data_IF_738304399776
#
_entry.id   IF_738304399776
#
_cell.length_a   1.000
_cell.length_b   1.000
_cell.length_c   1.000
_cell.angle_alpha   90.00
_cell.angle_beta   90.00
_cell.angle_gamma   90.00
#
_symmetry.space_group_name_H-M   'P 1'
#
loop_
_entity.id
_entity.type
_entity.pdbx_description
1 polymer ?
#
# COMPACT_ATOMS: atom_id res chain seq x y z
N UNK A 1 10.30 -0.04 23.42
CA UNK A 1 9.55 -0.30 22.16
C UNK A 1 9.87 -1.70 22.11
N UNK A 2 9.68 -2.48 21.43
CA UNK A 2 9.25 -3.76 21.60
C UNK A 2 10.71 -4.25 20.12
N UNK A 3 11.95 -4.77 20.13
CA UNK A 3 12.68 -5.19 19.13
C UNK A 3 12.32 -5.69 17.91
N UNK A 4 11.19 -6.66 18.37
CA UNK A 4 10.30 -6.64 16.89
C UNK A 4 9.53 -5.56 15.80
N UNK A 5 9.74 -4.60 16.40
CA UNK A 5 8.15 -3.30 15.78
C UNK A 5 9.93 -2.52 15.42
N UNK A 6 10.94 -2.49 16.25
CA UNK A 6 11.96 -1.50 15.71
C UNK A 6 12.48 -2.19 14.37
N UNK A 7 12.57 -3.70 14.26
CA UNK A 7 12.76 -4.18 12.91
C UNK A 7 11.94 -3.89 11.63
N UNK A 8 10.71 -4.01 11.92
CA UNK A 8 10.00 -3.80 10.84
C UNK A 8 9.72 -2.12 10.92
N UNK A 9 9.93 -1.45 11.75
CA UNK A 9 10.31 0.26 11.27
C UNK A 9 11.66 0.40 10.61
N UNK A 10 12.24 -0.29 10.74
CA UNK A 10 13.66 -0.73 9.70
C UNK A 10 13.67 -0.81 8.23
N UNK A 11 12.75 -1.99 8.22
CA UNK A 11 12.21 -2.39 7.01
C UNK A 11 11.56 -1.12 6.27
N UNK A 12 10.20 -0.84 6.65
CA UNK A 12 9.51 0.34 6.26
C UNK A 12 10.75 1.52 5.96
N UNK A 13 11.40 2.44 6.40
CA UNK A 13 12.34 3.12 6.30
C UNK A 13 13.63 3.25 5.20
N UNK A 14 13.75 1.93 4.88
CA UNK A 14 14.12 0.85 3.60
C UNK A 14 13.72 1.36 2.54
N UNK A 15 12.48 0.43 2.61
CA UNK A 15 10.97 0.91 1.35
C UNK A 15 10.82 2.42 1.04
N UNK A 16 10.78 3.46 2.24
CA UNK A 16 10.49 4.94 1.98
C UNK A 16 11.90 5.07 1.14
N UNK A 17 13.27 4.64 1.64
CA UNK A 17 14.14 5.76 0.92
C UNK A 17 13.88 4.93 -0.93
N UNK A 18 13.73 3.13 -1.33
CA UNK A 18 13.94 2.62 -1.89
C UNK A 18 12.55 3.84 -2.89
N UNK A 19 11.18 4.00 -2.25
CA UNK A 19 10.43 5.03 -3.36
C UNK A 19 10.78 6.50 -3.52
N UNK A 20 11.97 7.03 -2.62
CA UNK A 20 12.38 7.86 -2.94
C UNK A 20 13.73 7.87 -4.06
N UNK A 21 14.24 7.01 -4.21
CA UNK A 21 15.40 6.91 -5.51
C UNK A 21 14.83 6.56 -6.56
N UNK A 22 13.35 6.21 -6.35
CA UNK A 22 12.82 5.95 -7.90
C UNK A 22 12.15 7.72 -8.62
N UNK A 23 12.16 8.66 -7.70
CA UNK A 23 11.65 9.77 -8.04
C UNK A 23 13.07 10.80 -8.35
N UNK A 24 14.28 10.25 -7.79
CA UNK A 24 15.35 10.83 -7.53
C UNK A 24 15.83 10.52 -9.02
N UNK A 25 16.19 9.16 -9.25
CA UNK A 25 16.85 8.23 -10.48
C UNK A 25 15.82 8.53 -11.69
N UNK A 26 14.78 9.10 -11.40
CA UNK A 26 13.77 9.52 -12.78
C UNK A 26 13.11 8.60 -13.45
N UNK A 27 13.15 7.33 -12.91
CA UNK A 27 12.04 6.12 -13.33
C UNK A 27 11.36 6.49 -13.77
N UNK A 28 10.23 7.40 -13.31
CA UNK A 28 8.56 7.85 -13.20
C UNK A 28 8.58 8.31 -15.07
N UNK A 29 8.96 7.93 -15.95
CA UNK A 29 9.06 8.44 -17.60
C UNK A 29 7.61 8.04 -18.46
N UNK A 30 7.25 8.88 -19.26
CA UNK A 30 6.41 7.69 -20.10
C UNK A 30 6.94 7.56 -21.11
N UNK A 31 5.91 7.06 -22.07
CA UNK A 31 6.96 5.53 -22.90
C UNK A 31 7.25 4.75 -22.30
N UNK A 32 7.76 4.25 -21.42
CA UNK A 32 7.97 2.60 -21.04
C UNK A 32 6.81 2.11 -20.70
N UNK A 33 6.33 0.84 -20.44
CA UNK A 33 5.60 -0.12 -20.08
C UNK A 33 5.70 -0.37 -18.81
N UNK A 34 4.85 -0.60 -18.06
CA UNK A 34 4.27 -1.35 -16.51
C UNK A 34 5.60 -2.38 -16.05
N UNK A 35 5.81 -2.71 -17.21
CA UNK A 35 6.49 -3.90 -16.58
C UNK A 35 8.03 -3.77 -17.26
N UNK A 36 8.45 -2.64 -17.71
CA UNK A 36 9.98 -2.22 -17.39
C UNK A 36 9.67 -1.05 -16.51
N UNK A 37 9.56 -0.44 -15.70
CA UNK A 37 9.23 0.16 -14.90
C UNK A 37 9.26 -0.45 -13.67
N UNK A 38 8.55 -1.76 -13.41
CA UNK A 38 8.61 -2.91 -12.50
C UNK A 38 10.09 -3.49 -12.66
N UNK A 39 10.74 -3.78 -13.38
CA UNK A 39 12.22 -4.43 -13.71
C UNK A 39 13.02 -3.30 -13.42
N UNK A 40 12.86 -2.29 -13.65
CA UNK A 40 14.07 -1.01 -13.23
C UNK A 40 13.56 -0.96 -11.82
N UNK A 41 12.51 -0.88 -10.91
CA UNK A 41 12.48 -0.53 -9.80
C UNK A 41 13.21 -2.16 -8.89
N UNK A 42 12.72 -3.06 -9.69
CA UNK A 42 13.35 -4.55 -8.91
C UNK A 42 15.20 -4.09 -9.10
N UNK A 43 15.48 -3.88 -10.06
CA UNK A 43 16.87 -4.00 -10.19
C UNK A 43 17.51 -2.83 -9.18
N UNK A 44 16.72 -1.45 -9.66
CA UNK A 44 17.29 -0.13 -8.05
C UNK A 44 17.02 -1.01 -6.87
N UNK A 45 16.01 -1.91 -6.29
CA UNK A 45 16.09 -2.13 -4.96
C UNK A 45 17.15 -3.50 -4.57
N UNK A 46 17.62 -3.96 -5.79
CA UNK A 46 18.74 -5.08 -5.68
C UNK A 46 20.35 -4.07 -5.41
N UNK A 47 20.30 -3.01 -6.67
CA UNK A 47 21.29 -2.50 -6.73
C UNK A 47 21.73 -1.52 -4.88
N UNK A 48 20.25 -1.23 -4.58
CA UNK A 48 20.88 -0.21 -2.94
C UNK A 48 20.87 -1.12 -2.06
N UNK A 49 19.95 -2.39 -2.19
CA UNK A 49 19.52 -3.21 -0.66
C UNK A 49 20.13 -4.55 -0.57
N UNK A 50 20.53 -5.20 -2.04
CA UNK A 50 20.74 -6.76 -2.43
C UNK A 50 18.89 -7.21 -2.57
N UNK A 51 18.14 -6.69 -2.32
CA UNK A 51 16.85 -7.39 -2.68
C UNK A 51 17.18 -8.71 -3.83
N UNK A 52 16.13 -9.58 -3.35
CA UNK A 52 15.63 -10.49 -4.05
C UNK A 52 14.48 -10.88 -4.05
N UNK A 53 14.10 -11.05 -3.02
CA UNK A 53 12.77 -11.46 -2.00
C UNK A 53 11.89 -10.13 -1.80
N UNK A 54 10.82 -10.78 -2.18
CA UNK A 54 9.13 -9.70 -2.33
C UNK A 54 8.24 -11.12 -1.85
N UNK A 55 7.66 -10.27 -0.68
CA UNK A 55 6.65 -11.53 0.03
C UNK A 55 5.08 -11.33 -0.71
N UNK A 56 5.16 -10.59 -1.54
CA UNK A 56 3.75 -10.78 -2.34
C UNK A 56 4.40 -9.84 -3.84
N UNK A 57 3.59 -9.86 -4.68
CA UNK A 57 4.04 -9.79 -6.39
C UNK A 57 3.86 -8.38 -6.44
N UNK A 58 5.02 -8.11 -7.05
CA UNK A 58 5.40 -6.44 -7.16
C UNK A 58 4.24 -5.61 -8.29
N UNK A 59 3.85 -5.14 -7.76
CA UNK A 59 2.28 -4.14 -8.75
C UNK A 59 2.95 -2.96 -9.01
N UNK A 60 3.03 -2.58 -10.00
CA UNK A 60 2.31 -1.29 -11.08
C UNK A 60 1.60 -1.42 -12.04
N UNK A 61 0.74 -0.17 -11.81
CA UNK A 61 -0.59 -0.13 -12.28
C UNK A 61 -0.76 1.42 -12.58
N UNK A 62 -0.83 1.53 -14.09
CA UNK A 62 -1.03 3.32 -15.00
C UNK A 62 -2.13 2.98 -15.45
N UNK A 63 -2.97 4.37 -15.57
CA UNK A 63 -4.21 4.76 -16.33
C UNK A 63 -5.23 3.84 -15.90
N UNK A 64 -6.42 2.93 -16.86
CA UNK A 64 -7.59 2.34 -16.41
C UNK A 64 -6.52 0.85 -15.53
N UNK A 65 -5.74 0.71 -15.44
CA UNK A 65 -5.15 -0.78 -14.44
C UNK A 65 -4.97 -0.06 -13.07
N UNK A 66 -4.84 1.01 -12.74
CA UNK A 66 -5.21 1.77 -11.46
C UNK A 66 -6.82 1.21 -10.51
N UNK A 67 -7.55 0.66 -11.90
CA UNK A 67 -8.90 0.26 -10.93
C UNK A 67 -8.62 -0.95 -10.40
N UNK A 68 -7.81 -1.85 -10.99
CA UNK A 68 -7.73 -3.23 -11.17
C UNK A 68 -7.31 -4.32 -9.34
N UNK A 69 -8.38 -4.93 -9.37
CA UNK A 69 -8.01 -5.69 -7.85
C UNK A 69 -6.47 -5.98 -8.48
N UNK A 70 -5.61 -6.91 -6.88
CA UNK A 70 -5.10 -7.43 -6.53
C UNK A 70 -4.48 -8.47 -7.83
N UNK A 71 -5.42 -9.61 -7.56
CA UNK A 71 -5.46 -10.46 -8.24
C UNK A 71 -5.68 -10.58 -9.70
N UNK A 72 -6.01 -9.85 -10.32
CA UNK A 72 -6.13 -9.60 -11.70
C UNK A 72 -4.58 -9.19 -11.83
N UNK A 73 -4.59 -10.04 -13.24
CA UNK A 73 -2.84 -9.51 -14.22
C UNK A 73 -3.39 -9.04 -15.83
N UNK A 74 -3.91 -7.29 -15.60
CA UNK A 74 -4.42 -6.37 -16.77
C UNK A 74 -3.24 -6.39 -17.70
N UNK A 75 -3.59 -6.24 -18.94
CA UNK A 75 -2.45 -6.16 -20.11
C UNK A 75 -1.43 -5.02 -19.59
N UNK A 76 -0.58 -5.42 -20.60
CA UNK A 76 0.80 -4.14 -19.58
C UNK A 76 0.60 -3.14 -20.56
N UNK A 77 0.50 -1.74 -20.14
CA UNK A 77 -0.07 -0.73 -20.54
C UNK A 77 1.35 0.40 -20.61
N UNK A 78 1.53 1.38 -21.87
CA UNK A 78 2.58 1.97 -21.81
C UNK A 78 2.14 3.05 -21.04
N UNK A 79 3.11 4.16 -20.14
CA UNK A 79 2.86 5.19 -19.30
C UNK A 79 2.66 6.00 -19.86
N UNK A 80 1.49 6.90 -20.51
CA UNK A 80 1.61 8.28 -20.70
C UNK A 80 1.83 9.44 -20.36
N UNK A 81 2.30 10.48 -21.27
CA UNK A 81 2.49 11.83 -20.93
C UNK A 81 2.08 12.41 -19.28
N UNK A 82 0.06 12.07 -19.12
CA UNK A 82 -0.77 12.50 -18.36
C UNK A 82 -1.24 11.35 -17.48
N UNK A 83 -0.47 10.17 -17.78
CA UNK A 83 -1.00 9.04 -16.81
C UNK A 83 -1.14 9.63 -15.01
N UNK A 84 -1.77 8.71 -14.32
CA UNK A 84 -1.77 8.26 -12.86
C UNK A 84 -1.20 6.81 -13.24
N UNK A 85 -0.12 7.01 -12.09
CA UNK A 85 -0.09 5.40 -11.51
C UNK A 85 0.28 5.04 -10.29
N UNK A 86 0.23 4.11 -9.73
CA UNK A 86 0.80 3.13 -8.46
C UNK A 86 1.54 2.50 -8.31
N UNK A 87 2.54 2.40 -7.62
CA UNK A 87 3.71 1.16 -6.90
C UNK A 87 3.37 0.85 -5.81
N UNK A 88 3.08 -0.74 -6.20
CA UNK A 88 2.90 -1.35 -4.70
C UNK A 88 4.16 -2.03 -4.62
N UNK A 89 4.47 -2.27 -3.17
CA UNK A 89 5.81 -3.41 -3.97
C UNK A 89 5.97 -3.86 -1.30
N UNK A 90 6.41 -4.96 -2.27
CA UNK A 90 6.12 -6.02 -0.56
C UNK A 90 8.04 -6.24 -0.10
N UNK A 91 8.66 -5.53 -0.48
CA UNK A 91 10.57 -6.02 -0.06
C UNK A 91 10.96 -6.95 1.22
N UNK A 92 11.57 -7.80 1.24
CA UNK A 92 11.93 -8.34 2.50
C UNK A 92 13.33 -7.71 2.49
N UNK A 93 13.40 -6.93 3.53
CA UNK A 93 14.85 -6.76 3.79
C UNK A 93 15.59 -7.11 5.11
N UNK A 94 16.36 -8.37 5.13
CA UNK A 94 16.73 -9.41 5.76
C UNK A 94 15.71 -10.50 5.91
N UNK A 95 15.39 -10.49 6.99
CA UNK A 95 14.22 -11.27 7.11
C UNK A 95 12.87 -10.48 8.07
N UNK A 96 12.87 -9.17 7.31
CA UNK A 96 11.65 -8.40 7.87
C UNK A 96 10.99 -7.77 6.44
N UNK A 97 9.49 -8.17 6.54
CA UNK A 97 8.50 -7.63 5.67
C UNK A 97 8.27 -6.18 5.28
N UNK A 98 8.45 -5.25 4.45
CA UNK A 98 7.71 -4.51 4.23
C UNK A 98 6.83 -4.14 2.86
N UNK A 99 5.75 -3.36 3.49
CA UNK A 99 4.78 -3.26 2.38
C UNK A 99 4.41 -1.43 1.90
N UNK A 100 4.71 -1.36 0.82
CA UNK A 100 5.13 0.20 0.73
C UNK A 100 4.24 0.32 -0.87
N UNK A 101 3.21 1.45 -0.60
CA UNK A 101 2.54 1.52 -1.50
C UNK A 101 2.37 3.42 -1.89
N UNK A 102 2.52 3.75 -3.13
CA UNK A 102 2.69 4.86 -3.51
C UNK A 102 2.08 5.59 -5.02
N UNK A 103 1.26 6.40 -4.94
CA UNK A 103 0.56 7.14 -6.42
C UNK A 103 1.36 7.72 -6.83
N UNK A 104 1.65 8.75 -8.04
CA UNK A 104 2.52 9.05 -8.66
C UNK A 104 1.36 9.80 -10.30
N UNK A 105 1.66 11.23 -10.52
CA UNK A 105 1.47 11.52 -11.87
C UNK A 105 2.40 12.45 -12.55
N UNK A 106 2.29 11.92 -13.85
CA UNK A 106 3.22 12.13 -14.48
C UNK A 106 3.36 13.25 -15.55
N UNK A 107 2.00 13.96 -15.27
CA UNK A 107 1.85 15.23 -15.88
C UNK A 107 0.96 15.85 -14.60
N UNK A 108 0.08 17.54 -15.38
CA UNK A 108 -0.45 18.48 -14.97
C UNK A 108 -1.53 17.83 -14.77
N UNK A 109 -2.13 17.00 -14.90
CA UNK A 109 -3.54 16.90 -14.78
C UNK A 109 -3.81 16.99 -13.13
N UNK A 110 -4.61 18.01 -12.83
CA UNK A 110 -5.14 18.73 -11.61
C UNK A 110 -6.06 17.70 -10.66
N UNK A 111 -7.18 16.78 -11.82
CA UNK A 111 -7.77 15.67 -11.05
C UNK A 111 -7.41 14.57 -10.54
N UNK A 112 -6.63 14.13 -11.05
CA UNK A 112 -5.09 12.79 -10.75
C UNK A 112 -4.51 13.86 -9.62
N UNK A 113 -4.15 14.92 -9.61
CA UNK A 113 -2.94 15.45 -8.78
C UNK A 113 -4.15 15.21 -7.28
N UNK A 114 -5.27 15.98 -7.72
CA UNK A 114 -5.66 16.15 -6.13
C UNK A 114 -6.43 14.51 -5.72
N UNK A 115 -6.53 13.47 -6.25
CA UNK A 115 -6.41 12.29 -5.87
C UNK A 115 -5.53 11.81 -5.08
N UNK A 116 -3.94 11.32 -5.80
CA UNK A 116 -2.84 11.09 -5.38
C UNK A 116 -2.83 12.03 -4.13
N UNK A 117 -2.98 13.05 -3.93
CA UNK A 117 -3.22 13.92 -2.37
C UNK A 117 -4.36 13.48 -1.52
N UNK A 118 -5.30 13.38 -1.91
CA UNK A 118 -6.46 13.44 -1.13
C UNK A 118 -5.95 11.30 -0.49
N UNK A 119 -5.58 10.54 -1.56
CA UNK A 119 -5.27 9.58 -0.71
C UNK A 119 -4.53 9.27 0.63
N UNK A 120 -3.56 10.43 0.33
CA UNK A 120 -2.11 10.28 1.35
C UNK A 120 -2.77 11.20 2.36
N UNK A 121 -3.43 11.95 2.03
CA UNK A 121 -4.27 12.76 3.36
C UNK A 121 -5.20 11.78 4.24
N UNK A 122 -6.23 10.72 3.72
CA UNK A 122 -6.89 9.78 3.89
C UNK A 122 -6.09 9.18 4.89
N UNK A 123 -4.98 8.29 4.08
CA UNK A 123 -4.35 7.41 5.09
C UNK A 123 -3.67 7.75 6.42
N UNK A 124 -3.17 9.40 6.16
CA UNK A 124 -3.00 10.25 8.02
C UNK A 124 -3.77 10.55 8.77
N UNK A 125 -5.62 10.44 7.77
CA UNK A 125 -6.24 10.45 8.67
C UNK A 125 -6.98 9.35 9.41
N UNK A 126 -6.72 8.00 8.82
CA UNK A 126 -6.82 7.14 9.17
C UNK A 126 -5.66 6.07 10.30
N UNK A 127 -4.94 7.06 10.10
CA UNK A 127 -3.82 6.34 11.44
C UNK A 127 -4.32 7.49 12.45
N UNK A 128 -4.33 8.72 12.37
CA UNK A 128 -4.68 9.40 13.53
C UNK A 128 -6.06 9.07 13.99
N UNK A 129 -7.08 8.16 13.32
CA UNK A 129 -8.63 7.55 13.91
C UNK A 129 -7.58 6.44 14.55
N UNK A 130 -6.46 5.36 14.45
CA UNK A 130 -6.72 4.16 15.19
C UNK A 130 -6.22 4.18 16.02
N UNK A 131 -5.11 5.42 16.12
CA UNK A 131 -3.79 6.28 17.15
C UNK A 131 -4.73 6.69 18.55
N UNK A 132 -5.90 7.45 18.03
CA UNK A 132 -6.77 8.22 19.32
C UNK A 132 -7.68 6.61 19.99
N UNK A 133 -7.83 5.61 19.08
CA UNK A 133 -8.69 4.49 19.57
C UNK A 133 -7.44 3.48 20.35
N UNK A 134 -8.53 3.03 21.73
CA UNK A 134 -7.26 2.03 22.29
C UNK A 134 -8.02 0.70 22.30
N UNK A 135 -9.12 0.63 21.77
CA UNK A 135 -9.36 -0.63 21.09
C UNK A 135 -10.72 -0.10 19.91
N UNK A 136 -10.19 -0.83 19.12
CA UNK A 136 -10.88 -0.61 17.57
C UNK A 136 -10.82 -1.84 16.34
N UNK A 137 -11.73 -2.01 16.16
CA UNK A 137 -11.90 -3.76 14.69
C UNK A 137 -11.39 -2.99 13.76
N UNK A 138 -10.98 -3.94 12.70
CA UNK A 138 -10.52 -3.93 11.25
C UNK A 138 -12.06 -3.24 10.58
N UNK A 139 -13.20 -3.86 10.74
CA UNK A 139 -14.33 -3.06 10.73
C UNK A 139 -14.73 -1.96 10.84
N UNK A 140 -13.95 -1.59 11.87
CA UNK A 140 -14.40 -0.10 11.97
C UNK A 140 -13.25 0.95 11.52
N UNK A 141 -12.07 0.42 11.52
CA UNK A 141 -11.02 1.04 10.79
C UNK A 141 -11.73 1.04 9.15
N UNK A 142 -12.11 0.07 8.62
CA UNK A 142 -12.27 -0.46 7.52
C UNK A 142 -13.67 0.69 6.77
N UNK A 143 -15.06 0.63 7.69
CA UNK A 143 -15.51 1.49 8.30
C UNK A 143 -15.58 3.32 7.92
N UNK A 144 -14.27 3.62 8.58
CA UNK A 144 -14.02 4.56 8.78
C UNK A 144 -12.89 5.05 7.16
N UNK A 145 -12.16 4.50 7.25
CA UNK A 145 -11.22 4.95 5.18
C UNK A 145 -12.50 4.87 4.31
N UNK A 146 -13.53 4.53 4.39
CA UNK A 146 -14.83 4.40 3.64
C UNK A 146 -15.67 5.98 3.43
N UNK A 147 -15.90 6.03 4.86
CA UNK A 147 -16.21 7.50 4.96
C UNK A 147 -15.31 8.93 4.65
N UNK A 148 -14.14 8.56 4.43
CA UNK A 148 -13.35 9.17 4.27
C UNK A 148 -13.14 9.43 2.43
N UNK A 149 -13.39 8.57 1.49
CA UNK A 149 -13.25 8.45 0.19
C UNK A 149 -14.43 9.12 -0.01
N UNK A 150 -15.75 8.86 0.91
CA UNK A 150 -16.95 9.79 0.25
C UNK A 150 -16.92 11.39 0.86
N UNK A 151 -15.99 11.50 1.87
CA UNK A 151 -15.75 12.83 2.21
C UNK A 151 -14.97 13.37 0.85
N UNK A 152 -13.91 12.79 0.49
CA UNK A 152 -13.13 13.52 -0.63
C UNK A 152 -13.76 13.42 -2.13
N UNK A 153 -15.06 13.09 -1.85
CA UNK A 153 -15.90 12.08 -3.57
C UNK A 153 -15.04 11.63 -4.17
N UNK A 154 -14.44 10.54 -3.35
CA UNK A 154 -14.21 8.77 -4.58
C UNK A 154 -14.87 8.01 -4.14
N UNK A 155 -14.67 7.02 -4.74
CA UNK A 155 -15.06 5.75 -4.30
C UNK A 155 -13.71 4.86 -3.13
N UNK A 156 -14.26 4.07 -2.36
CA UNK A 156 -13.27 2.95 -1.92
C UNK A 156 -12.55 2.08 -3.24
N UNK A 157 -11.69 1.51 -3.22
CA UNK A 157 -11.68 0.69 -4.75
C UNK A 157 -11.41 -0.82 -3.84
N UNK A 158 -10.63 -0.63 -2.77
CA UNK A 158 -10.24 -1.93 -1.73
C UNK A 158 -11.52 -2.81 -1.06
N UNK A 159 -11.58 -4.08 -1.19
CA UNK A 159 -11.95 -5.47 -0.23
C UNK A 159 -11.94 -4.94 0.84
N UNK A 160 -10.60 -4.77 1.24
CA UNK A 160 -9.67 -5.17 2.16
C UNK A 160 -9.13 -2.88 2.60
N UNK A 161 -9.05 -2.90 3.76
CA UNK A 161 -8.18 -1.79 4.15
C UNK A 161 -6.79 -1.75 4.83
N UNK A 162 -5.92 -3.36 4.51
CA UNK A 162 -4.87 -3.49 5.18
C UNK A 162 -5.03 -4.75 5.58
N UNK A 163 -3.71 -5.05 6.30
CA UNK A 163 -3.27 -6.49 6.71
C UNK A 163 -2.42 -6.58 8.03
N UNK A 164 -2.00 -7.84 8.55
CA UNK A 164 -1.51 -8.23 9.57
C UNK A 164 0.44 -8.29 8.60
N UNK A 165 1.67 -7.59 9.00
CA UNK A 165 2.67 -7.78 8.48
C UNK A 165 4.01 -7.97 9.60
N UNK A 166 4.98 -8.95 9.52
CA UNK A 166 5.79 -9.21 9.98
C UNK A 166 7.27 -9.87 9.88
N UNK A 167 7.95 -10.99 10.45
CA UNK A 167 9.02 -11.43 10.15
C UNK A 167 8.74 -12.56 9.19
N UNK A 168 9.62 -12.54 7.80
CA UNK A 168 9.36 -13.35 6.86
C UNK A 168 9.52 -14.94 7.07
N UNK A 169 8.92 -16.04 6.67
CA UNK A 169 7.25 -15.84 6.26
C UNK A 169 6.74 -15.65 7.23
N UNK A 170 6.42 -14.73 7.57
CA UNK A 170 4.91 -14.57 8.11
C UNK A 170 4.03 -15.43 8.20
N UNK A 171 2.98 -15.93 8.85
CA UNK A 171 2.49 -17.09 8.73
C UNK A 171 1.32 -16.86 7.15
N UNK A 172 0.91 -17.52 6.56
CA UNK A 172 0.42 -16.77 4.79
C UNK A 172 -0.80 -16.72 5.58
N UNK A 173 -1.06 -15.71 5.36
CA UNK A 173 -2.53 -15.03 5.65
C UNK A 173 -3.71 -15.76 4.92
N UNK A 174 -4.10 -16.77 5.82
CA UNK A 174 -5.14 -16.89 5.39
C UNK A 174 -6.42 -16.26 4.62
N UNK A 175 -6.46 -16.34 3.49
CA UNK A 175 -7.40 -15.54 2.75
C UNK A 175 -9.07 -15.26 3.27
N UNK A 176 -9.73 -16.74 3.82
CA UNK A 176 -10.51 -16.67 4.93
C UNK A 176 -10.97 -16.42 6.26
N UNK A 177 -9.41 -16.33 6.87
CA UNK A 177 -9.41 -15.65 7.89
C UNK A 177 -9.17 -13.94 8.20
N UNK A 178 -10.46 -13.62 8.17
CA UNK A 178 -11.14 -12.02 8.24
C UNK A 178 -10.37 -11.42 9.04
N UNK A 179 -9.75 -11.76 10.26
CA UNK A 179 -9.02 -11.49 11.91
C UNK A 179 -8.03 -10.91 11.34
N UNK A 180 -6.86 -11.13 9.76
CA UNK A 180 -5.78 -10.77 9.76
C UNK A 180 -5.99 -9.33 8.55
N UNK A 181 -7.18 -9.16 8.95
CA UNK A 181 -7.55 -7.95 7.71
C UNK A 181 -8.17 -6.85 8.27
N UNK A 182 -8.19 -5.54 7.78
CA UNK A 182 -8.99 -4.40 7.98
C UNK A 182 -10.30 -4.38 7.13
N UNK A 183 -10.94 -5.19 7.60
CA UNK A 183 -12.36 -6.07 6.71
C UNK A 183 -13.43 -5.49 7.51
N UNK A 184 -14.34 -5.43 6.51
CA UNK A 184 -16.09 -5.12 7.24
C UNK A 184 -16.34 -6.51 8.25
N UNK A 185 -16.06 -7.61 8.02
CA UNK A 185 -16.41 -8.68 8.35
C UNK A 185 -15.36 -8.92 10.11
N UNK A 186 -14.41 -8.30 10.32
CA UNK A 186 -12.94 -8.21 11.45
C UNK A 186 -13.99 -7.23 12.58
N UNK A 187 -13.87 -8.11 13.55
CA UNK A 187 -14.56 -7.68 14.92
C UNK A 187 -13.76 -7.90 15.97
N UNK A 188 -12.50 -8.36 15.80
CA UNK A 188 -11.58 -8.26 16.81
C UNK A 188 -10.95 -7.09 16.91
N UNK A 189 -10.23 -7.05 18.21
CA UNK A 189 -9.52 -5.87 18.58
C UNK A 189 -8.39 -5.94 17.62
N UNK A 190 -7.78 -4.79 16.82
CA UNK A 190 -6.98 -5.03 15.90
C UNK A 190 -6.05 -5.05 16.96
N UNK A 191 -5.65 -4.51 18.47
CA UNK A 191 -4.84 -4.59 19.58
C UNK A 191 -4.41 -5.43 20.01
N UNK A 192 -5.58 -6.35 20.05
CA UNK A 192 -5.11 -7.36 20.88
C UNK A 192 -4.22 -8.03 20.40
N UNK A 193 -3.55 -8.61 21.63
CA UNK A 193 -1.92 -9.58 20.81
C UNK A 193 -2.61 -10.93 20.08
N UNK A 194 -1.65 -11.76 19.30
CA UNK A 194 -1.71 -12.70 18.86
C UNK A 194 -1.82 -13.88 19.57
N UNK A 195 -1.72 -15.45 19.19
CA UNK A 195 -1.81 -16.72 19.80
C UNK A 195 -0.47 -16.79 20.49
N UNK A 196 0.77 -16.07 20.25
CA UNK A 196 1.80 -16.23 20.90
C UNK A 196 1.71 -15.03 22.41
N UNK A 197 1.06 -14.04 22.27
CA UNK A 197 0.88 -13.31 23.16
C UNK A 197 1.70 -11.90 22.52
N UNK A 198 2.09 -11.80 20.96
CA UNK A 198 2.74 -10.66 20.87
C UNK A 198 1.80 -9.70 19.97
N UNK A 199 2.15 -8.42 20.22
CA UNK A 199 1.77 -7.45 19.58
C UNK A 199 1.81 -7.61 17.86
N UNK A 200 0.38 -7.54 17.35
CA UNK A 200 0.19 -7.23 16.30
C UNK A 200 0.12 -6.39 15.08
N UNK A 201 0.95 -6.48 14.40
CA UNK A 201 1.49 -4.97 13.79
C UNK A 201 0.59 -5.33 11.82
N UNK A 202 0.41 -3.94 11.61
CA UNK A 202 -0.72 -3.98 10.66
C UNK A 202 -0.19 -2.82 9.48
N UNK A 203 -0.29 -3.02 8.33
CA UNK A 203 -0.40 -2.27 7.07
C UNK A 203 -1.89 -1.61 7.35
N UNK A 204 -1.65 -0.36 6.75
CA UNK A 204 -2.91 0.79 6.21
C UNK A 204 -3.09 0.56 4.74
N UNK A 205 -3.79 0.31 4.21
CA UNK A 205 -4.29 0.69 3.10
C UNK A 205 -5.27 1.41 1.95
N UNK A 206 -5.13 2.27 1.34
CA UNK A 206 -6.27 3.76 0.79
C UNK A 206 -6.04 3.36 -0.67
N UNK A 207 -6.96 2.65 -1.34
CA UNK A 207 -7.09 2.54 -2.36
C UNK A 207 -8.65 3.15 -3.06
N UNK A 208 -8.04 4.57 -3.73
CA UNK A 208 -9.59 5.94 -4.10
C UNK A 208 -9.25 5.38 -5.33
N UNK A 209 -11.08 5.23 -6.11
CA UNK A 209 -11.13 5.31 -7.69
C UNK A 209 -12.52 6.24 -8.02
N UNK A 210 -12.48 6.32 -9.39
CA UNK A 210 -13.10 6.97 -9.99
C UNK A 210 -13.52 5.98 -11.23
N UNK A 211 -14.52 5.47 -11.27
CA UNK A 211 -14.80 4.30 -12.31
C UNK A 211 -15.37 4.98 -13.80
N UNK A 212 -15.84 6.56 -13.63
CA UNK A 212 -16.16 6.78 -14.18
C UNK A 212 -15.28 7.83 -15.01
N UNK A 213 -14.44 8.09 -14.93
CA UNK A 213 -12.87 8.66 -14.89
C UNK A 213 -11.68 7.59 -15.22
N UNK A 214 -11.76 6.36 -14.98
CA UNK A 214 -10.89 5.30 -15.12
C UNK A 214 -9.53 5.95 -14.87
N UNK A 215 -9.76 6.27 -13.40
CA UNK A 215 -8.82 6.79 -12.42
C UNK A 215 -8.40 5.87 -11.30
N UNK A 216 -7.65 5.66 -10.56
CA UNK A 216 -7.42 5.56 -9.13
C UNK A 216 -5.74 5.33 -8.40
N UNK A 217 -5.79 5.54 -7.39
CA UNK A 217 -4.31 5.68 -6.52
C UNK A 217 -4.79 4.83 -5.28
N UNK A 218 -3.55 4.25 -4.90
CA UNK A 218 -2.99 3.82 -3.96
C UNK A 218 -2.28 4.13 -2.94
N UNK A 219 -2.23 4.38 -1.52
CA UNK A 219 -1.16 4.60 -0.82
C UNK A 219 -1.21 3.67 0.68
N UNK A 220 -0.27 3.14 1.08
CA UNK A 220 0.43 2.07 1.75
C UNK A 220 1.63 2.04 2.52
N UNK A 221 1.24 1.99 3.65
CA UNK A 221 2.36 2.09 4.99
C UNK A 221 1.86 1.14 5.99
N UNK A 222 3.25 0.94 6.84
CA UNK A 222 3.35 0.53 8.04
C UNK A 222 2.07 1.65 8.94
N UNK A 223 0.98 0.83 9.87
CA UNK A 223 -0.09 1.83 11.08
C UNK A 223 0.56 1.86 11.65
N UNK A 224 0.76 0.61 12.45
CA UNK A 224 1.24 0.26 13.60
C UNK A 224 3.01 0.89 14.56
N UNK A 225 3.58 2.28 13.83
CA UNK A 225 4.45 2.82 14.21
C UNK A 225 4.60 3.76 14.90
#
# INVERSE_FOLDING_TARGET
MNPFKQELIKAEKKAEKLFKEIEIQGLLIPGITEKELNASIFNLAFELFSIEKYWHKRIVRAGKNTLKPYDENPENLTLKPDDILFIDFGPIFEEWEADFGRTYVLGNDMLKKKLALDIEHAWWAGKAYFDKHKKITGAELYAYCNTLAQKYQWEFGGEIGGHLIGHFPHERLEKEDKTNYIHPENKVDMRALDQKGEERNWILEIHFVDKEKEIGGFFEQLLTI
#
